data_IF_086889438915
#
_entry.id   IF_086889438915
#
_cell.length_a   1.000
_cell.length_b   1.000
_cell.length_c   1.000
_cell.angle_alpha   90.00
_cell.angle_beta   90.00
_cell.angle_gamma   90.00
#
_symmetry.space_group_name_H-M   'P 1'
#
loop_
_entity.id
_entity.type
_entity.pdbx_description
1 polymer ?
#
# COMPACT_ATOMS: atom_id res chain seq x y z
N UNK A 1 13.50 -2.80 -2.27
CA UNK A 1 13.37 -2.20 -3.34
C UNK A 1 12.63 -0.65 -3.53
N UNK A 2 12.61 -0.25 -4.22
CA UNK A 2 12.49 1.32 -4.25
C UNK A 2 10.85 1.28 -5.24
N UNK A 3 10.70 2.89 -4.88
CA UNK A 3 8.91 3.12 -5.52
C UNK A 3 9.28 3.56 -6.65
N UNK A 4 10.29 3.73 -7.09
CA UNK A 4 10.67 3.96 -8.71
C UNK A 4 10.65 2.33 -9.33
N UNK A 5 10.67 1.18 -8.82
CA UNK A 5 10.65 0.08 -9.42
C UNK A 5 9.11 -0.44 -9.78
N UNK A 6 8.40 0.33 -9.25
CA UNK A 6 6.54 0.15 -9.75
C UNK A 6 5.95 1.32 -10.36
N UNK A 7 5.15 1.17 -11.13
CA UNK A 7 4.00 1.90 -11.96
C UNK A 7 3.12 1.46 -10.93
N UNK A 8 2.14 2.54 -10.53
CA UNK A 8 0.75 2.68 -9.98
C UNK A 8 0.09 2.76 -11.36
N UNK A 9 -0.93 1.82 -11.42
CA UNK A 9 -2.08 2.02 -12.69
C UNK A 9 -3.29 2.23 -12.24
N UNK A 10 -3.78 1.66 -11.15
CA UNK A 10 -5.11 1.97 -10.17
C UNK A 10 -5.11 2.25 -9.07
N UNK A 11 -6.56 2.81 -8.64
CA UNK A 11 -6.88 1.96 -7.18
C UNK A 11 -8.01 1.29 -7.38
N UNK A 12 -7.63 0.31 -6.70
CA UNK A 12 -8.74 -1.04 -5.96
C UNK A 12 -9.65 -0.76 -5.24
N UNK A 13 -9.53 0.07 -4.14
CA UNK A 13 -10.64 0.79 -3.33
C UNK A 13 -10.17 1.45 -1.92
N UNK A 14 -10.93 2.24 -1.23
CA UNK A 14 -10.80 3.01 -0.29
C UNK A 14 -11.50 2.59 0.79
N UNK A 15 -10.97 2.43 1.56
CA UNK A 15 -11.31 1.93 3.15
C UNK A 15 -10.85 3.00 4.16
N UNK A 16 -11.49 2.63 5.62
CA UNK A 16 -10.98 3.89 6.49
C UNK A 16 -9.45 4.35 6.73
N UNK A 17 -8.85 3.43 6.01
CA UNK A 17 -7.35 3.74 7.09
C UNK A 17 -6.05 3.76 5.86
N UNK A 18 -6.96 4.20 4.00
CA UNK A 18 -6.43 3.96 3.42
C UNK A 18 -7.13 4.13 1.91
N UNK A 19 -5.40 4.08 0.98
CA UNK A 19 -6.33 3.42 -0.36
C UNK A 19 -5.42 2.01 -0.86
N UNK A 20 -6.25 1.24 -1.12
CA UNK A 20 -5.59 0.49 -2.08
C UNK A 20 -5.31 0.32 -3.54
N UNK A 21 -4.10 0.21 -4.02
CA UNK A 21 -3.87 0.10 -5.24
C UNK A 21 -3.21 -0.95 -6.10
N UNK A 22 -3.32 -1.24 -7.51
CA UNK A 22 -3.24 -1.88 -8.02
C UNK A 22 -1.67 -1.76 -9.19
N UNK A 23 -0.53 -2.20 -8.93
CA UNK A 23 0.38 -1.51 -9.04
C UNK A 23 1.29 -2.82 -10.29
N UNK A 24 2.42 -2.11 -10.91
CA UNK A 24 3.20 -3.14 -11.67
C UNK A 24 4.42 -3.47 -11.17
N UNK A 25 5.38 -4.15 -10.85
CA UNK A 25 6.79 -3.83 -10.85
C UNK A 25 7.54 -4.19 -12.43
N UNK A 26 8.11 -3.00 -12.79
CA UNK A 26 8.63 -2.82 -13.72
C UNK A 26 9.47 -3.66 -14.49
N UNK A 27 10.24 -4.51 -13.87
CA UNK A 27 11.38 -5.45 -13.98
C UNK A 27 11.02 -6.61 -14.38
N UNK A 28 9.82 -6.60 -13.72
CA UNK A 28 9.51 -8.42 -14.18
C UNK A 28 7.82 -8.43 -14.86
N UNK A 29 7.33 -7.10 -14.82
CA UNK A 29 5.67 -6.93 -15.41
C UNK A 29 4.73 -7.54 -14.21
N UNK A 30 5.19 -8.23 -12.86
CA UNK A 30 4.10 -8.76 -12.37
C UNK A 30 2.91 -7.59 -11.38
N UNK A 31 2.06 -8.35 -11.60
CA UNK A 31 1.04 -7.33 -10.56
C UNK A 31 1.35 -7.28 -9.47
N UNK A 32 1.53 -6.54 -8.66
CA UNK A 32 1.00 -6.46 -7.18
C UNK A 32 -0.06 -5.60 -6.43
N UNK A 33 -0.17 -5.93 -5.09
CA UNK A 33 -0.85 -4.38 -4.27
C UNK A 33 -0.38 -3.97 -3.95
N UNK A 34 -0.85 -2.45 -3.53
CA UNK A 34 -0.02 -1.55 -2.70
C UNK A 34 -1.24 -0.42 -1.48
N UNK A 35 -1.25 -1.03 -0.38
CA UNK A 35 -1.91 -0.29 0.54
C UNK A 35 -1.21 0.85 1.27
N UNK A 36 -1.78 1.93 0.57
CA UNK A 36 -1.04 3.14 1.03
C UNK A 36 -1.91 3.71 2.47
N UNK A 37 -1.41 3.66 3.61
CA UNK A 37 -2.01 4.04 4.95
C UNK A 37 -2.22 5.32 5.29
N UNK A 38 -3.13 6.45 5.61
CA UNK A 38 -3.34 7.45 5.90
C UNK A 38 -3.41 7.49 7.39
N UNK A 39 -1.40 8.30 7.30
CA UNK A 39 -1.45 7.71 9.36
C UNK A 39 -2.22 9.51 9.81
N UNK A 40 -3.42 9.55 10.33
CA UNK A 40 -3.17 11.24 10.83
C UNK A 40 -3.20 11.41 12.02
N UNK A 41 -3.05 10.18 13.13
CA UNK A 41 -2.09 10.59 14.51
C UNK A 41 -1.36 9.76 15.21
N UNK A 42 -1.06 9.22 16.01
CA UNK A 42 -0.19 7.95 17.33
C UNK A 42 -0.69 6.83 16.97
N UNK A 43 -2.40 7.06 16.81
CA UNK A 43 -3.01 5.18 16.98
C UNK A 43 -3.00 4.96 15.53
N UNK A 44 -3.23 5.57 14.55
CA UNK A 44 -3.07 4.78 13.60
C UNK A 44 -2.11 4.69 12.89
N UNK A 45 -1.11 4.95 13.30
CA UNK A 45 0.60 4.63 13.20
C UNK A 45 0.62 3.08 13.74
N UNK A 46 0.15 3.05 14.81
CA UNK A 46 0.04 1.83 16.25
C UNK A 46 -0.56 0.54 15.29
N UNK A 47 -1.36 0.79 14.55
CA UNK A 47 -2.70 0.24 14.22
C UNK A 47 -1.98 -0.51 12.73
N UNK A 48 -1.66 0.30 11.82
CA UNK A 48 -0.90 0.09 10.68
C UNK A 48 0.48 -0.98 10.80
N UNK A 49 1.14 -0.38 11.99
CA UNK A 49 2.24 -1.91 12.72
C UNK A 49 1.81 -3.42 13.16
N UNK A 50 0.75 -3.27 13.67
CA UNK A 50 -0.15 -4.27 14.13
C UNK A 50 -1.07 -4.73 12.62
N UNK A 51 -1.52 -4.11 11.77
CA UNK A 51 -1.87 -4.69 10.63
C UNK A 51 -0.92 -5.67 9.69
N UNK A 52 0.67 -4.56 9.75
CA UNK A 52 1.68 -5.01 8.96
C UNK A 52 2.61 -6.45 9.55
N UNK A 53 1.95 -6.56 10.90
CA UNK A 53 2.75 -7.50 11.73
C UNK A 53 1.82 -9.02 11.99
N UNK A 54 0.53 -9.05 11.51
CA UNK A 54 -0.31 -9.89 11.03
C UNK A 54 -0.48 -10.21 9.87
N UNK A 55 0.57 -10.12 8.93
CA UNK A 55 0.39 -10.62 7.09
C UNK A 55 2.21 -11.42 7.43
#
# INVERSE_FOLDING_TARGET
MKKSDFNVIRALGRGSFGVTFLINEVSSGKELVWKRMTLVDENDRRMTLREAEML
#
